data_IF_606922661729
#
_entry.id   IF_606922661729
#
_cell.length_a   1.000
_cell.length_b   1.000
_cell.length_c   1.000
_cell.angle_alpha   90.00
_cell.angle_beta   90.00
_cell.angle_gamma   90.00
#
_symmetry.space_group_name_H-M   'P 1'
#
loop_
_entity.id
_entity.type
_entity.pdbx_description
1 polymer ?
#
# COMPACT_ATOMS: atom_id res chain seq x y z
N UNK A 1 71.48 -42.38 142.10
CA UNK A 1 72.83 -41.56 143.04
C UNK A 1 72.01 -40.35 143.53
N UNK A 2 71.87 -40.25 144.36
CA UNK A 2 71.40 -38.75 144.92
C UNK A 2 72.21 -37.66 144.59
N UNK A 3 72.36 -36.55 143.53
CA UNK A 3 73.24 -35.68 143.48
C UNK A 3 73.32 -34.24 144.25
N UNK A 4 74.11 -34.72 145.12
CA UNK A 4 74.77 -33.54 146.25
C UNK A 4 74.22 -32.37 145.54
N UNK A 5 72.85 -31.45 145.62
CA UNK A 5 73.22 -30.26 145.79
C UNK A 5 73.77 -29.29 146.47
N UNK A 6 74.99 -29.02 146.25
CA UNK A 6 76.20 -28.24 146.78
C UNK A 6 75.79 -26.00 146.91
N UNK A 7 75.08 -25.72 147.83
CA UNK A 7 74.14 -24.11 147.65
C UNK A 7 75.52 -23.23 147.91
N UNK A 8 76.21 -22.36 146.89
CA UNK A 8 76.63 -21.47 147.44
C UNK A 8 75.71 -20.11 148.02
N UNK A 9 76.28 -19.61 149.41
CA UNK A 9 75.37 -18.34 149.60
C UNK A 9 75.56 -17.32 148.89
N UNK A 10 74.79 -16.57 148.13
CA UNK A 10 75.26 -15.25 146.96
C UNK A 10 73.80 -14.50 147.35
N UNK A 11 74.41 -12.87 147.79
CA UNK A 11 73.25 -11.64 148.13
C UNK A 11 72.18 -11.69 146.69
N UNK A 12 70.41 -11.70 146.79
CA UNK A 12 69.87 -12.02 146.22
C UNK A 12 70.25 -10.95 145.17
N UNK A 13 70.35 -9.77 145.17
CA UNK A 13 70.80 -8.89 144.49
C UNK A 13 72.16 -9.53 142.84
N UNK A 14 73.12 -10.47 143.78
CA UNK A 14 74.14 -10.30 142.87
C UNK A 14 73.67 -11.91 142.35
N UNK A 15 72.82 -12.43 142.96
CA UNK A 15 72.18 -13.58 141.93
C UNK A 15 71.41 -13.58 140.71
N UNK A 16 70.16 -11.59 140.85
CA UNK A 16 69.45 -12.02 140.05
C UNK A 16 70.26 -11.27 139.02
N UNK A 17 71.70 -10.78 139.34
CA UNK A 17 72.65 -10.09 137.83
C UNK A 17 72.90 -11.13 137.43
N UNK A 18 73.37 -12.52 138.10
CA UNK A 18 74.07 -13.66 137.53
C UNK A 18 73.04 -14.36 136.61
N UNK A 19 71.97 -14.33 136.94
CA UNK A 19 70.63 -14.91 135.87
C UNK A 19 70.27 -13.95 134.74
N UNK A 20 70.37 -12.67 134.53
CA UNK A 20 70.08 -11.81 133.94
C UNK A 20 71.32 -11.79 132.41
N UNK A 21 72.36 -11.69 133.22
CA UNK A 21 73.35 -11.67 132.59
C UNK A 21 73.72 -13.35 131.82
N UNK A 22 73.34 -14.31 132.26
CA UNK A 22 73.11 -15.59 131.71
C UNK A 22 71.97 -15.57 130.52
N UNK A 23 71.01 -14.86 130.83
CA UNK A 23 69.72 -14.85 130.04
C UNK A 23 69.71 -14.07 129.02
N UNK A 24 70.59 -13.29 129.39
CA UNK A 24 71.52 -12.00 127.92
C UNK A 24 72.13 -12.54 126.71
N UNK A 25 72.77 -13.81 127.45
CA UNK A 25 73.70 -14.30 126.62
C UNK A 25 73.28 -16.04 126.11
N UNK A 26 71.72 -15.82 126.50
CA UNK A 26 70.93 -17.26 125.85
C UNK A 26 71.93 -18.47 126.71
N UNK A 27 72.52 -18.29 128.34
CA UNK A 27 72.70 -19.27 128.88
C UNK A 27 71.92 -20.03 129.95
N UNK A 28 71.80 -20.87 130.04
CA UNK A 28 71.37 -21.37 131.36
C UNK A 28 72.17 -21.22 132.60
N UNK A 29 71.81 -21.23 133.67
CA UNK A 29 72.98 -20.48 135.13
C UNK A 29 73.93 -21.99 135.02
N UNK A 30 73.75 -22.84 134.99
CA UNK A 30 74.79 -23.93 134.98
C UNK A 30 76.02 -23.65 134.00
N UNK A 31 75.56 -23.31 132.73
CA UNK A 31 76.15 -22.46 131.21
C UNK A 31 77.17 -21.65 131.76
N UNK A 32 76.62 -20.66 132.24
CA UNK A 32 76.70 -19.33 132.51
C UNK A 32 77.98 -19.60 133.98
N UNK A 33 77.70 -20.74 134.50
CA UNK A 33 78.94 -20.45 135.75
C UNK A 33 79.94 -21.35 135.26
N UNK A 34 80.03 -22.24 134.48
CA UNK A 34 81.00 -22.98 134.06
C UNK A 34 81.68 -22.34 133.16
N UNK A 35 81.03 -21.31 132.17
CA UNK A 35 81.61 -20.09 131.34
C UNK A 35 82.72 -19.24 132.26
N UNK A 36 81.93 -18.81 133.69
CA UNK A 36 82.26 -17.89 133.96
C UNK A 36 83.81 -18.65 134.89
N UNK A 37 83.59 -19.46 135.58
CA UNK A 37 84.75 -20.63 135.36
C UNK A 37 85.45 -20.78 135.10
N UNK A 38 85.63 -20.75 133.81
CA UNK A 38 86.18 -21.48 132.73
C UNK A 38 87.35 -19.90 132.44
N UNK A 39 86.61 -19.10 132.71
CA UNK A 39 87.55 -17.48 132.23
C UNK A 39 88.25 -17.43 133.14
N UNK A 40 87.76 -17.53 134.71
CA UNK A 40 88.43 -17.46 136.35
C UNK A 40 89.88 -18.40 136.23
N UNK A 41 89.46 -19.68 135.73
CA UNK A 41 90.68 -20.41 135.29
C UNK A 41 92.10 -20.05 134.19
N UNK A 42 91.12 -19.46 133.23
CA UNK A 42 92.26 -18.86 132.00
C UNK A 42 92.84 -17.42 132.49
N UNK A 43 92.12 -16.87 133.43
CA UNK A 43 92.83 -15.42 133.94
C UNK A 43 93.97 -16.15 134.84
N UNK A 44 93.25 -16.88 135.70
CA UNK A 44 94.51 -17.71 136.55
C UNK A 44 95.56 -18.15 135.96
N UNK A 45 95.38 -19.18 135.11
CA UNK A 45 96.14 -19.66 133.90
C UNK A 45 97.15 -18.10 132.91
N UNK A 46 96.86 -17.35 133.07
CA UNK A 46 97.25 -15.95 131.57
C UNK A 46 98.06 -15.40 133.66
N UNK A 47 97.81 -15.33 134.60
CA UNK A 47 98.75 -15.06 135.97
C UNK A 47 100.25 -16.06 135.86
N UNK A 48 100.00 -17.35 136.05
CA UNK A 48 101.01 -18.64 136.18
C UNK A 48 101.43 -18.44 135.12
N UNK A 49 101.76 -17.71 133.89
CA UNK A 49 102.00 -18.31 132.79
C UNK A 49 102.76 -17.00 131.81
N UNK A 50 104.17 -16.09 132.65
CA UNK A 50 104.36 -15.06 132.41
C UNK A 50 104.94 -14.94 131.32
N UNK A 51 105.73 -15.40 130.19
CA UNK A 51 105.82 -15.04 129.17
C UNK A 51 105.14 -15.94 127.51
N UNK A 52 104.12 -16.25 128.47
CA UNK A 52 102.82 -17.07 126.96
C UNK A 52 101.67 -16.05 127.01
N UNK A 53 101.39 -15.12 127.91
CA UNK A 53 100.49 -14.15 127.65
C UNK A 53 100.09 -13.51 126.11
N UNK A 54 101.45 -13.09 125.62
CA UNK A 54 101.57 -12.56 124.30
C UNK A 54 101.13 -13.52 123.26
N UNK A 55 101.14 -14.88 123.51
CA UNK A 55 101.26 -15.76 122.50
C UNK A 55 99.67 -15.91 122.93
N UNK A 56 98.98 -15.88 123.81
CA UNK A 56 97.65 -16.42 124.24
C UNK A 56 96.61 -14.73 123.27
N UNK A 57 97.05 -13.83 123.46
CA UNK A 57 96.51 -12.36 122.83
C UNK A 57 97.18 -12.58 121.76
N UNK A 58 97.98 -13.10 120.82
CA UNK A 58 98.19 -13.00 119.30
C UNK A 58 96.94 -14.19 118.84
N UNK A 59 96.88 -15.52 119.50
CA UNK A 59 96.11 -16.61 119.39
C UNK A 59 94.31 -15.86 118.82
N UNK A 60 94.04 -15.02 120.39
CA UNK A 60 92.67 -14.64 120.44
C UNK A 60 92.69 -13.41 119.27
N UNK A 61 93.74 -12.72 118.88
CA UNK A 61 93.83 -11.89 117.57
C UNK A 61 93.30 -12.55 116.41
N UNK A 62 94.01 -13.33 116.10
CA UNK A 62 93.89 -14.61 115.32
C UNK A 62 92.46 -15.12 114.69
N UNK A 63 92.06 -15.67 116.55
CA UNK A 63 90.50 -15.98 116.27
C UNK A 63 89.69 -15.09 116.13
N UNK A 64 90.03 -14.06 116.21
CA UNK A 64 89.32 -12.67 116.53
C UNK A 64 89.11 -12.13 114.78
N UNK A 65 90.15 -12.26 114.12
CA UNK A 65 90.36 -12.09 113.16
C UNK A 65 89.58 -12.98 111.67
N UNK A 66 89.78 -14.42 112.11
CA UNK A 66 88.67 -15.38 111.83
C UNK A 66 87.22 -15.16 111.69
N UNK A 67 86.55 -14.65 112.81
CA UNK A 67 85.50 -14.89 112.69
C UNK A 67 85.30 -13.46 111.80
N UNK A 68 86.15 -12.26 112.43
CA UNK A 68 85.47 -11.12 111.26
C UNK A 68 85.75 -11.65 109.75
N UNK A 69 86.52 -12.84 109.44
CA UNK A 69 86.66 -12.50 108.20
C UNK A 69 85.69 -13.51 107.74
N UNK A 70 85.22 -14.61 108.74
CA UNK A 70 83.64 -15.19 108.40
C UNK A 70 82.31 -14.31 108.49
N UNK A 71 82.01 -13.27 108.95
CA UNK A 71 81.07 -12.46 109.46
C UNK A 71 81.19 -11.76 107.82
N UNK A 72 82.13 -11.07 107.45
CA UNK A 72 82.70 -10.60 106.20
C UNK A 72 82.27 -11.31 105.24
N UNK A 73 82.49 -12.96 105.28
CA UNK A 73 81.81 -13.28 104.20
C UNK A 73 80.57 -13.68 104.06
N UNK A 74 80.20 -13.56 105.20
CA UNK A 74 78.31 -14.03 105.56
C UNK A 74 77.81 -12.92 105.01
N UNK A 75 78.08 -11.41 105.44
CA UNK A 75 77.24 -10.29 104.87
C UNK A 75 77.88 -9.93 103.46
N UNK A 76 79.31 -10.56 102.58
CA UNK A 76 79.28 -10.72 101.24
C UNK A 76 78.30 -11.57 100.37
N UNK A 77 78.22 -13.29 101.14
CA UNK A 77 77.04 -13.85 100.56
C UNK A 77 75.58 -12.78 100.90
N UNK A 78 75.13 -12.28 101.83
CA UNK A 78 73.86 -12.14 102.27
C UNK A 78 73.54 -10.85 101.32
N UNK A 79 74.56 -10.16 100.58
CA UNK A 79 75.00 -8.90 99.69
C UNK A 79 74.26 -9.01 98.54
N UNK A 80 75.33 -10.47 98.09
CA UNK A 80 74.92 -11.14 96.91
C UNK A 80 74.26 -11.42 96.49
N UNK A 81 73.50 -12.20 97.42
CA UNK A 81 71.54 -13.11 97.32
C UNK A 81 70.58 -11.68 97.32
N UNK A 82 70.96 -10.70 98.02
CA UNK A 82 69.97 -9.91 97.29
C UNK A 82 69.93 -8.81 96.48
N UNK A 83 71.33 -8.38 95.86
CA UNK A 83 71.68 -8.63 94.42
C UNK A 83 70.84 -9.20 93.57
N UNK A 84 70.94 -10.89 93.71
CA UNK A 84 70.42 -11.44 92.74
C UNK A 84 69.07 -11.42 93.08
N UNK A 85 68.08 -11.55 94.13
CA UNK A 85 66.76 -11.23 94.19
C UNK A 85 66.30 -10.14 93.71
N UNK A 86 66.96 -8.69 93.63
CA UNK A 86 66.52 -7.61 92.56
C UNK A 86 66.99 -7.65 91.38
N UNK A 87 67.81 -8.23 90.77
CA UNK A 87 68.16 -8.44 89.52
C UNK A 87 66.69 -9.57 88.64
N UNK A 88 66.57 -10.36 89.37
CA UNK A 88 65.83 -10.88 89.12
C UNK A 88 64.12 -10.68 89.55
N UNK A 89 63.88 -9.86 90.42
CA UNK A 89 62.70 -9.13 90.44
C UNK A 89 62.78 -8.17 89.27
N UNK A 90 63.34 -7.37 89.08
CA UNK A 90 63.69 -5.96 87.85
C UNK A 90 63.67 -6.64 86.68
N UNK A 91 64.34 -8.52 86.51
CA UNK A 91 64.13 -8.91 84.91
C UNK A 91 62.62 -9.72 84.66
N UNK A 92 61.81 -9.95 86.16
CA UNK A 92 60.57 -10.20 86.36
C UNK A 92 59.74 -9.57 85.89
N UNK A 93 59.65 -8.76 86.28
CA UNK A 93 58.93 -7.33 86.37
C UNK A 93 59.09 -6.91 85.03
N UNK A 94 59.55 -6.90 84.40
CA UNK A 94 60.08 -5.98 82.70
C UNK A 94 59.32 -7.05 81.76
N UNK A 95 59.74 -8.47 82.14
CA UNK A 95 58.64 -9.29 81.38
C UNK A 95 57.54 -9.68 81.62
N UNK A 96 56.95 -9.60 82.53
CA UNK A 96 55.75 -8.72 82.72
C UNK A 96 54.77 -8.13 82.15
N UNK A 97 55.54 -6.69 82.17
CA UNK A 97 55.01 -5.76 81.58
C UNK A 97 55.07 -5.74 79.72
N UNK A 98 55.99 -6.66 79.30
CA UNK A 98 56.16 -7.28 77.99
C UNK A 98 54.89 -8.14 77.74
N UNK A 99 54.70 -8.69 78.58
CA UNK A 99 53.98 -9.78 78.36
C UNK A 99 52.07 -9.03 78.47
N UNK A 100 51.94 -8.42 79.21
CA UNK A 100 50.62 -7.19 79.01
C UNK A 100 51.17 -6.48 78.25
N UNK A 101 52.11 -5.78 77.80
CA UNK A 101 51.69 -4.83 76.26
C UNK A 101 51.22 -5.89 75.28
N UNK A 102 52.11 -7.32 75.19
CA UNK A 102 51.54 -7.74 73.83
C UNK A 102 50.19 -8.26 74.10
N UNK A 103 49.85 -8.58 75.21
CA UNK A 103 48.45 -9.23 75.35
C UNK A 103 47.37 -8.73 74.96
N UNK A 104 47.79 -7.23 74.94
CA UNK A 104 46.82 -5.46 74.83
C UNK A 104 46.91 -5.80 73.73
N UNK A 105 48.04 -5.83 72.68
CA UNK A 105 48.21 -5.54 71.52
C UNK A 105 47.89 -6.63 70.69
N UNK A 106 47.53 -8.03 70.97
CA UNK A 106 47.29 -9.10 70.46
C UNK A 106 45.55 -8.62 70.65
N UNK A 107 44.67 -8.10 71.75
CA UNK A 107 43.55 -7.73 71.44
C UNK A 107 43.07 -7.19 70.89
N UNK A 108 43.70 -5.99 70.72
CA UNK A 108 43.51 -4.80 69.52
C UNK A 108 43.67 -5.12 68.33
N UNK A 109 44.22 -6.10 67.90
CA UNK A 109 44.63 -6.75 66.70
C UNK A 109 43.24 -7.76 66.33
N UNK A 110 43.00 -8.42 67.08
CA UNK A 110 41.69 -9.25 67.23
C UNK A 110 40.40 -8.37 66.85
N UNK A 111 40.09 -7.73 67.88
CA UNK A 111 39.14 -6.73 67.38
C UNK A 111 38.84 -6.14 66.21
N UNK A 112 40.23 -5.14 65.29
CA UNK A 112 40.09 -4.62 64.75
C UNK A 112 39.78 -5.64 63.77
N UNK A 113 40.31 -7.12 63.77
CA UNK A 113 40.11 -7.94 62.74
C UNK A 113 38.94 -8.33 62.32
N UNK A 114 38.26 -8.65 63.37
CA UNK A 114 36.89 -9.05 63.81
C UNK A 114 35.91 -7.61 63.54
N UNK A 115 36.04 -6.76 62.73
CA UNK A 115 35.52 -5.17 62.60
C UNK A 115 35.30 -5.22 61.19
N UNK A 116 37.06 -5.82 60.89
CA UNK A 116 37.26 -5.85 59.11
C UNK A 116 36.59 -6.62 58.79
N UNK A 117 36.29 -8.07 59.23
CA UNK A 117 35.71 -9.30 58.82
C UNK A 117 34.17 -8.72 58.09
N UNK A 118 33.73 -8.50 59.72
CA UNK A 118 32.14 -7.66 59.81
C UNK A 118 31.99 -6.63 58.35
N UNK A 119 33.09 -5.61 58.41
CA UNK A 119 32.62 -4.79 56.96
C UNK A 119 32.93 -5.58 55.90
N UNK A 120 33.82 -6.51 55.60
CA UNK A 120 34.20 -7.17 54.19
C UNK A 120 32.84 -8.23 53.52
N UNK A 121 32.39 -8.74 54.53
CA UNK A 121 30.98 -9.47 54.60
C UNK A 121 29.19 -8.71 54.23
N UNK A 122 29.63 -7.26 55.09
CA UNK A 122 28.45 -5.80 54.51
C UNK A 122 28.82 -5.80 53.28
N UNK A 123 30.27 -5.62 52.66
CA UNK A 123 30.59 -5.21 51.42
C UNK A 123 30.54 -6.01 50.22
N UNK A 124 30.23 -7.67 50.21
CA UNK A 124 29.85 -8.51 49.69
C UNK A 124 28.31 -8.52 49.60
N UNK A 125 27.91 -8.19 50.60
CA UNK A 125 26.18 -8.35 50.37
C UNK A 125 26.02 -6.47 49.42
N UNK A 126 26.21 -5.74 49.71
CA UNK A 126 26.17 -4.75 48.71
C UNK A 126 26.52 -5.05 47.35
N UNK A 127 27.42 -5.54 47.08
CA UNK A 127 28.08 -6.23 45.96
C UNK A 127 27.39 -7.10 44.99
N UNK A 128 26.64 -8.01 45.94
CA UNK A 128 25.45 -8.93 45.27
C UNK A 128 24.54 -8.18 45.14
N UNK A 129 23.95 -7.44 45.85
CA UNK A 129 22.69 -6.09 45.73
C UNK A 129 22.87 -5.53 44.32
N UNK A 130 23.85 -4.84 44.00
CA UNK A 130 24.39 -4.32 43.08
C UNK A 130 24.33 -4.71 42.33
N UNK A 131 24.97 -6.06 41.79
CA UNK A 131 25.00 -6.78 40.64
C UNK A 131 23.77 -7.64 40.03
N UNK A 132 22.58 -7.59 41.28
CA UNK A 132 21.58 -8.01 41.08
C UNK A 132 20.69 -7.40 40.52
N UNK A 133 20.93 -5.66 40.73
CA UNK A 133 19.96 -4.22 40.37
C UNK A 133 20.84 -3.96 38.68
N UNK A 134 21.74 -4.39 38.48
CA UNK A 134 22.48 -3.85 36.99
C UNK A 134 22.19 -4.92 36.26
N UNK A 135 21.67 -6.72 36.55
CA UNK A 135 20.77 -7.48 35.94
C UNK A 135 19.58 -6.83 35.60
N UNK A 136 18.74 -6.48 36.19
CA UNK A 136 17.51 -5.74 36.08
C UNK A 136 17.09 -5.39 35.16
N UNK A 137 18.12 -4.13 35.59
CA UNK A 137 18.62 -3.46 34.73
C UNK A 137 18.94 -3.12 33.03
N UNK A 138 19.81 -4.07 32.90
CA UNK A 138 20.27 -5.08 31.86
C UNK A 138 18.57 -5.35 30.93
N UNK A 139 17.81 -6.91 31.18
CA UNK A 139 16.75 -6.77 31.11
C UNK A 139 15.87 -5.98 30.67
N UNK A 140 15.51 -4.52 31.99
CA UNK A 140 14.70 -3.97 31.27
C UNK A 140 15.04 -2.81 29.82
N UNK A 141 16.34 -2.69 29.92
CA UNK A 141 16.73 -2.37 28.73
C UNK A 141 16.32 -2.79 27.25
N UNK A 142 16.37 -4.49 27.27
CA UNK A 142 16.76 -5.28 26.30
C UNK A 142 15.30 -5.42 26.01
N UNK A 143 14.08 -5.37 27.18
CA UNK A 143 13.02 -5.06 26.95
C UNK A 143 12.66 -4.05 26.15
N UNK A 144 12.94 -2.60 26.18
CA UNK A 144 12.63 -1.60 25.68
C UNK A 144 13.35 -0.99 24.31
N UNK A 145 14.50 -1.66 24.23
CA UNK A 145 15.24 -1.97 22.81
C UNK A 145 14.37 -3.00 21.93
N UNK A 146 14.03 -4.13 22.45
CA UNK A 146 13.19 -4.80 21.79
C UNK A 146 11.81 -3.99 20.99
N UNK A 147 11.33 -3.08 22.48
CA UNK A 147 9.88 -2.76 21.77
C UNK A 147 10.32 -1.75 20.86
N UNK A 148 11.49 -0.92 20.95
CA UNK A 148 11.37 0.03 20.00
C UNK A 148 11.61 0.07 18.82
N UNK A 149 12.59 -1.32 18.29
CA UNK A 149 13.02 -2.20 16.84
C UNK A 149 11.19 -2.80 16.46
N UNK A 150 10.39 -2.86 17.14
CA UNK A 150 9.19 -3.10 16.96
C UNK A 150 8.12 -1.87 16.16
N UNK A 151 8.59 -0.93 16.68
CA UNK A 151 8.00 0.32 17.14
C UNK A 151 8.55 0.90 15.29
N UNK A 152 9.90 1.06 15.36
CA UNK A 152 10.45 1.33 14.24
C UNK A 152 10.08 0.47 13.24
N UNK A 153 10.11 -0.80 13.07
CA UNK A 153 9.17 -1.50 11.64
C UNK A 153 8.23 -1.36 11.72
N UNK A 154 7.14 -1.01 12.48
CA UNK A 154 5.48 -0.55 12.16
C UNK A 154 5.48 1.41 11.68
N UNK A 155 6.55 1.80 12.15
CA UNK A 155 6.39 3.25 11.41
C UNK A 155 7.02 3.17 10.14
N UNK A 156 7.84 2.20 9.74
CA UNK A 156 8.50 2.00 8.34
C UNK A 156 7.64 1.83 7.39
N UNK A 157 6.59 0.50 7.79
CA UNK A 157 5.38 -0.33 7.41
C UNK A 157 3.96 0.87 7.16
N UNK A 158 4.29 1.68 7.95
CA UNK A 158 3.29 2.94 8.08
C UNK A 158 3.34 3.66 6.88
N UNK A 159 4.49 3.88 6.63
CA UNK A 159 5.07 5.08 6.16
C UNK A 159 5.27 4.60 4.78
N UNK A 160 5.30 3.34 4.29
CA UNK A 160 5.03 2.54 2.97
C UNK A 160 3.79 2.73 2.43
N UNK A 161 2.88 2.08 3.56
CA UNK A 161 1.32 2.21 3.16
C UNK A 161 0.91 3.85 2.73
N UNK A 162 1.39 5.11 3.78
CA UNK A 162 1.29 6.19 2.99
C UNK A 162 1.71 6.84 1.87
N UNK A 163 2.99 5.95 1.22
CA UNK A 163 3.15 6.38 -0.05
C UNK A 163 2.33 5.42 -1.02
N UNK A 164 1.87 4.39 -1.15
CA UNK A 164 0.96 3.57 -1.31
C UNK A 164 -0.48 4.21 -1.80
N UNK A 165 -0.49 4.95 -0.66
CA UNK A 165 -2.05 5.93 -0.40
C UNK A 165 -1.76 6.79 -1.47
N UNK A 166 -0.53 7.51 -1.04
CA UNK A 166 -0.11 9.01 -2.25
C UNK A 166 -0.55 8.76 -3.86
N UNK A 167 -0.03 7.20 -4.01
CA UNK A 167 0.06 6.93 -5.16
C UNK A 167 -1.50 6.68 -5.81
N UNK A 168 -2.50 5.89 -5.24
CA UNK A 168 -3.50 5.60 -5.71
C UNK A 168 -4.48 6.81 -5.18
N UNK A 169 -4.12 7.65 -4.92
CA UNK A 169 -4.93 9.05 -4.75
C UNK A 169 -4.58 10.19 -5.81
N UNK A 170 -3.50 9.85 -6.20
CA UNK A 170 -3.35 10.48 -7.85
C UNK A 170 -3.17 9.67 -8.96
N UNK A 171 -3.36 8.23 -8.92
CA UNK A 171 -4.14 7.48 -10.07
C UNK A 171 -5.78 7.93 -9.88
N UNK A 172 -6.46 7.83 -8.90
CA UNK A 172 -7.62 8.47 -9.05
C UNK A 172 -7.87 9.30 -9.27
N UNK A 173 -6.86 10.67 -9.34
CA UNK A 173 -7.25 11.91 -10.52
C UNK A 173 -6.80 11.96 -11.50
N UNK A 174 -6.39 11.35 -12.12
CA UNK A 174 -5.94 10.94 -13.38
C UNK A 174 -7.40 10.33 -13.93
N UNK A 175 -7.63 9.22 -13.05
CA UNK A 175 -9.23 8.27 -13.91
C UNK A 175 -10.37 9.59 -13.67
N UNK A 176 -10.25 10.23 -12.76
CA UNK A 176 -11.59 11.13 -12.69
C UNK A 176 -11.34 11.94 -14.20
N UNK A 177 -9.99 12.85 -14.36
CA UNK A 177 -9.58 13.99 -15.19
C UNK A 177 -10.56 12.79 -16.57
N UNK A 178 -9.53 11.87 -16.74
CA UNK A 178 -10.01 11.01 -18.42
C UNK A 178 -11.47 10.70 -18.05
N UNK A 179 -12.22 10.30 -16.92
CA UNK A 179 -13.93 10.18 -17.16
C UNK A 179 -14.47 11.36 -17.44
N UNK A 180 -14.02 12.66 -17.24
CA UNK A 180 -14.77 14.06 -17.61
C UNK A 180 -14.29 14.15 -18.78
N UNK A 181 -13.12 14.02 -19.36
CA UNK A 181 -12.96 13.84 -20.94
C UNK A 181 -13.90 12.96 -21.73
N UNK A 182 -13.84 12.10 -21.19
CA UNK A 182 -14.62 10.96 -21.86
C UNK A 182 -16.11 11.37 -21.76
N UNK A 183 -16.67 11.72 -20.60
CA UNK A 183 -18.52 12.36 -20.80
C UNK A 183 -18.01 13.58 -22.09
N UNK A 184 -16.99 14.76 -21.63
CA UNK A 184 -17.26 15.59 -22.85
C UNK A 184 -17.59 14.99 -24.11
N UNK A 185 -16.46 14.26 -24.71
CA UNK A 185 -16.36 13.32 -25.64
C UNK A 185 -18.23 12.85 -26.38
N UNK A 186 -18.29 12.10 -25.36
CA UNK A 186 -19.77 11.58 -25.41
C UNK A 186 -20.59 12.61 -25.71
N UNK A 187 -20.58 13.23 -24.75
CA UNK A 187 -21.99 14.62 -25.16
C UNK A 187 -22.02 15.10 -26.71
N UNK A 188 -20.32 15.45 -27.11
CA UNK A 188 -20.00 16.00 -28.78
C UNK A 188 -20.70 14.88 -29.02
N UNK A 189 -20.29 13.99 -29.15
CA UNK A 189 -20.71 12.97 -30.00
C UNK A 189 -22.43 12.70 -30.12
N UNK A 190 -22.80 12.55 -29.06
CA UNK A 190 -24.56 12.51 -28.90
C UNK A 190 -25.39 13.79 -29.89
N UNK A 191 -24.64 14.88 -29.86
CA UNK A 191 -24.90 16.35 -30.61
C UNK A 191 -24.78 15.94 -31.92
N UNK A 192 -23.74 15.75 -32.19
CA UNK A 192 -23.14 15.34 -33.81
C UNK A 192 -24.01 14.33 -34.14
N UNK A 193 -24.41 13.23 -33.67
CA UNK A 193 -25.27 12.11 -34.21
C UNK A 193 -26.55 12.97 -34.53
N UNK A 194 -27.57 13.49 -33.36
CA UNK A 194 -28.49 14.08 -33.18
C UNK A 194 -28.70 14.86 -34.57
N UNK A 195 -27.87 16.04 -34.80
CA UNK A 195 -27.50 17.11 -35.70
C UNK A 195 -27.96 15.98 -37.10
N UNK A 196 -26.87 14.86 -37.55
CA UNK A 196 -26.37 14.00 -38.67
C UNK A 196 -28.20 13.20 -38.42
N UNK A 197 -28.30 12.64 -37.53
CA UNK A 197 -30.05 12.47 -37.92
C UNK A 197 -31.28 13.37 -37.76
N UNK A 198 -31.67 14.48 -38.15
CA UNK A 198 -32.03 16.02 -38.54
C UNK A 198 -31.91 15.83 -39.78
N UNK A 199 -30.72 16.26 -39.88
CA UNK A 199 -30.21 16.10 -41.10
C UNK A 199 -30.62 14.62 -42.27
N UNK A 200 -30.36 14.03 -42.00
CA UNK A 200 -31.03 12.60 -42.66
C UNK A 200 -32.59 12.29 -42.61
N UNK A 201 -33.31 13.09 -41.72
CA UNK A 201 -34.51 13.38 -41.80
C UNK A 201 -35.41 14.42 -42.95
N UNK A 202 -34.50 15.25 -42.52
CA UNK A 202 -34.85 16.55 -43.74
C UNK A 202 -34.52 15.99 -45.22
N UNK A 203 -33.41 15.46 -45.59
CA UNK A 203 -33.71 14.66 -46.69
C UNK A 203 -34.49 13.76 -47.41
N UNK A 204 -34.87 12.63 -45.73
CA UNK A 204 -35.92 11.52 -46.31
C UNK A 204 -37.21 12.81 -46.54
N UNK A 205 -37.51 13.59 -46.19
CA UNK A 205 -38.68 14.31 -46.60
C UNK A 205 -38.57 14.98 -47.93
N UNK A 206 -37.64 15.40 -47.96
CA UNK A 206 -36.87 16.06 -49.62
C UNK A 206 -37.29 14.74 -50.58
N UNK A 207 -36.60 13.93 -50.65
CA UNK A 207 -36.95 12.86 -50.98
C UNK A 207 -38.37 12.30 -51.05
N UNK A 208 -38.91 12.30 -50.46
CA UNK A 208 -40.67 11.87 -50.31
C UNK A 208 -41.28 12.65 -50.98
N UNK A 209 -41.03 13.98 -50.41
CA UNK A 209 -42.13 15.07 -51.69
C UNK A 209 -41.31 15.06 -53.20
N UNK A 210 -39.92 15.17 -53.71
CA UNK A 210 -39.79 14.93 -54.84
C UNK A 210 -40.18 13.41 -55.50
N UNK A 211 -40.84 12.26 -54.52
CA UNK A 211 -41.37 10.77 -55.41
C UNK A 211 -42.92 11.19 -55.42
N UNK A 212 -43.05 12.50 -54.89
CA UNK A 212 -44.86 12.27 -54.98
C UNK A 212 -44.53 13.17 -55.70
N UNK A 213 -44.06 14.24 -56.37
CA UNK A 213 -43.76 15.32 -57.97
C UNK A 213 -43.81 14.25 -58.70
N UNK A 214 -42.39 13.63 -58.61
CA UNK A 214 -42.26 12.26 -60.09
C UNK A 214 -43.86 11.67 -60.18
N UNK A 215 -44.51 11.46 -58.98
CA UNK A 215 -45.31 10.23 -58.92
C UNK A 215 -46.92 11.35 -60.18
N UNK A 216 -46.90 12.35 -59.32
CA UNK A 216 -48.16 13.66 -59.85
C UNK A 216 -48.07 13.70 -61.58
N UNK A 217 -46.57 14.02 -61.85
CA UNK A 217 -46.12 14.16 -63.35
C UNK A 217 -46.26 13.21 -63.92
N UNK A 218 -45.72 11.82 -63.33
CA UNK A 218 -46.20 11.00 -64.11
C UNK A 218 -47.83 10.28 -64.55
N UNK A 219 -48.53 10.80 -63.55
CA UNK A 219 -50.20 10.63 -63.46
C UNK A 219 -50.65 11.84 -64.85
N UNK A 220 -49.59 12.90 -64.89
CA UNK A 220 -50.43 13.91 -65.63
C UNK A 220 -49.39 13.42 -66.92
N UNK A 221 -48.60 13.23 -67.37
CA UNK A 221 -48.43 12.27 -68.49
C UNK A 221 -49.11 11.44 -68.94
N UNK A 222 -49.72 10.55 -67.79
CA UNK A 222 -50.44 9.46 -68.73
C UNK A 222 -51.96 10.26 -69.08
N UNK A 223 -52.43 11.29 -68.30
CA UNK A 223 -53.91 11.89 -68.57
C UNK A 223 -53.75 12.21 -70.20
N UNK A 224 -52.51 12.98 -69.75
CA UNK A 224 -52.35 13.96 -71.50
C UNK A 224 -52.14 13.13 -72.39
N UNK A 225 -51.53 12.11 -72.66
CA UNK A 225 -51.15 10.43 -73.53
C UNK A 225 -52.61 10.00 -73.46
N UNK A 226 -53.47 9.67 -72.83
CA UNK A 226 -54.98 9.38 -73.17
C UNK A 226 -56.05 10.29 -73.90
N UNK A 227 -55.72 11.50 -73.29
CA UNK A 227 -56.20 12.99 -74.22
C UNK A 227 -55.83 12.75 -75.35
N UNK A 228 -55.07 13.12 -75.90
CA UNK A 228 -54.29 12.58 -77.29
C UNK A 228 -54.09 11.69 -77.77
N UNK A 229 -54.45 10.14 -77.29
CA UNK A 229 -55.43 9.16 -78.22
C UNK A 229 -56.60 9.82 -78.75
N UNK A 230 -57.59 10.07 -77.12
CA UNK A 230 -58.63 10.41 -77.71
C UNK A 230 -58.80 11.04 -78.63
N UNK A 231 -57.97 12.68 -78.92
CA UNK A 231 -58.70 13.14 -79.58
C UNK A 231 -57.62 12.59 -81.25
N UNK A 232 -56.90 11.45 -81.78
CA UNK A 232 -56.22 11.04 -82.56
C UNK A 232 -57.45 9.99 -83.28
N UNK A 233 -57.76 9.52 -81.98
CA UNK A 233 -59.59 8.73 -82.44
C UNK A 233 -60.43 9.25 -83.07
N UNK A 234 -60.39 10.67 -82.76
CA UNK A 234 -61.78 11.59 -82.86
C UNK A 234 -61.50 11.87 -84.32
N UNK A 235 -60.21 12.28 -84.42
CA UNK A 235 -60.08 13.09 -85.65
C UNK A 235 -60.06 11.93 -87.05
N UNK A 236 -59.22 10.66 -86.48
CA UNK A 236 -59.77 9.44 -87.49
C UNK A 236 -61.05 9.08 -87.44
N UNK A 237 -61.83 8.91 -87.04
CA UNK A 237 -63.07 9.24 -86.94
C UNK A 237 -64.04 10.32 -87.83
N UNK A 238 -63.65 11.43 -87.87
CA UNK A 238 -63.90 12.24 -88.39
C UNK A 238 -63.22 12.50 -90.26
N UNK A 239 -62.06 12.12 -90.28
CA UNK A 239 -61.42 11.80 -91.31
C UNK A 239 -62.59 10.59 -92.24
N UNK A 240 -62.50 9.80 -91.19
CA UNK A 240 -63.24 8.29 -92.22
C UNK A 240 -64.84 9.03 -93.06
N UNK A 241 -65.32 9.71 -91.41
CA UNK A 241 -66.38 9.89 -91.75
C UNK A 241 -66.71 10.91 -93.13
N UNK A 242 -65.19 11.82 -93.22
CA UNK A 242 -65.33 12.65 -94.63
C UNK A 242 -65.54 12.34 -95.68
N UNK A 243 -64.01 10.79 -95.78
CA UNK A 243 -63.76 10.12 -96.97
C UNK A 243 -65.21 9.22 -96.93
N UNK A 244 -66.28 8.66 -95.86
CA UNK A 244 -67.53 8.44 -96.58
C UNK A 244 -68.17 8.95 -97.43
N UNK A 245 -68.53 10.17 -97.17
CA UNK A 245 -68.93 11.44 -97.40
C UNK A 245 -68.83 11.44 -98.84
N UNK A 246 -67.33 11.72 -98.70
CA UNK A 246 -67.01 12.23 -100.06
C UNK A 246 -67.39 11.00 -101.25
N UNK A 247 -67.37 9.90 -101.00
CA UNK A 247 -67.42 8.71 -101.48
C UNK A 247 -69.00 8.84 -101.90
N UNK A 248 -69.76 9.04 -101.26
CA UNK A 248 -71.81 9.20 -101.49
C UNK A 248 -71.17 10.04 -102.49
N UNK A 249 -71.18 11.34 -102.40
CA UNK A 249 -71.35 12.33 -103.28
C UNK A 249 -70.30 12.25 -104.55
N UNK A 250 -69.37 10.94 -104.52
CA UNK A 250 -68.79 10.87 -105.74
C UNK A 250 -69.87 10.04 -106.95
N UNK A 251 -70.53 9.04 -105.68
CA UNK A 251 -71.66 8.08 -105.89
C UNK A 251 -72.85 8.62 -106.70
N UNK A 252 -73.33 9.62 -105.97
CA UNK A 252 -74.38 10.51 -106.67
C UNK A 252 -74.01 11.31 -107.80
N UNK A 253 -72.52 12.08 -107.92
CA UNK A 253 -72.12 12.44 -109.12
C UNK A 253 -71.84 11.42 -110.10
N UNK A 254 -71.96 10.47 -109.79
CA UNK A 254 -71.56 9.13 -110.79
C UNK A 254 -72.88 8.69 -111.33
N UNK A 255 -74.01 8.99 -110.13
CA UNK A 255 -75.12 8.44 -110.53
C UNK A 255 -75.98 9.53 -111.28
N UNK A 256 -75.65 10.88 -111.60
CA UNK A 256 -76.20 12.01 -112.02
C UNK A 256 -75.41 11.81 -113.18
N UNK A 257 -74.53 11.22 -113.62
CA UNK A 257 -73.50 11.29 -114.98
C UNK A 257 -74.24 10.46 -115.68
N UNK A 258 -74.54 9.33 -115.39
CA UNK A 258 -74.81 8.23 -115.90
C UNK A 258 -76.77 8.27 -116.50
N UNK A 259 -77.58 9.00 -115.63
CA UNK A 259 -78.89 9.30 -115.64
C UNK A 259 -78.35 10.49 -116.73
N UNK A 260 -77.78 11.45 -117.16
CA UNK A 260 -77.77 12.40 -117.90
C UNK A 260 -77.28 11.65 -119.26
N UNK A 261 -76.38 10.78 -119.41
CA UNK A 261 -76.20 10.09 -120.40
C UNK A 261 -77.20 9.55 -120.92
N UNK A 262 -77.88 8.76 -120.03
CA UNK A 262 -79.09 8.12 -120.71
C UNK A 262 -80.30 8.80 -120.86
N UNK A 263 -80.74 9.82 -120.46
CA UNK A 263 -81.40 11.11 -120.76
C UNK A 263 -81.03 11.51 -122.44
N UNK A 264 -79.54 11.94 -122.09
CA UNK A 264 -79.14 12.01 -123.70
C UNK A 264 -79.07 10.71 -124.85
N UNK A 265 -79.00 9.61 -123.90
CA UNK A 265 -79.31 8.69 -125.11
C UNK A 265 -80.87 8.40 -125.63
N UNK A 266 -81.54 9.02 -124.63
CA UNK A 266 -83.18 9.10 -124.81
C UNK A 266 -83.24 9.58 -126.24
N UNK A 267 -82.98 11.09 -125.87
CA UNK A 267 -83.14 12.38 -126.71
C UNK A 267 -82.81 11.99 -128.56
N UNK A 268 -81.52 11.30 -128.17
CA UNK A 268 -81.07 10.79 -129.42
C UNK A 268 -82.01 9.89 -130.28
N UNK A 269 -82.53 9.08 -129.34
CA UNK A 269 -83.62 8.12 -130.07
C UNK A 269 -84.87 8.47 -129.93
N UNK A 270 -85.15 9.46 -129.92
CA UNK A 270 -86.31 10.27 -130.09
C UNK A 270 -86.12 11.12 -131.46
N UNK A 271 -84.97 11.91 -131.47
CA UNK A 271 -84.77 12.38 -132.97
C UNK A 271 -84.50 11.14 -134.06
N UNK A 272 -83.95 10.40 -133.83
CA UNK A 272 -83.91 9.64 -134.93
C UNK A 272 -85.55 9.00 -135.29
N UNK A 273 -86.28 8.75 -134.48
CA UNK A 273 -87.55 8.02 -134.58
C UNK A 273 -88.30 9.26 -135.48
N UNK A 274 -88.01 10.74 -134.95
CA UNK A 274 -88.79 11.97 -135.67
C UNK A 274 -88.11 12.20 -137.10
N UNK A 275 -86.69 12.00 -137.54
CA UNK A 275 -86.54 11.92 -138.89
C UNK A 275 -87.17 10.90 -139.56
N UNK A 276 -86.96 9.63 -138.84
CA UNK A 276 -87.32 8.39 -139.64
C UNK A 276 -88.99 8.62 -140.18
N UNK A 277 -90.09 9.59 -139.02
CA UNK A 277 -91.46 9.70 -139.36
C UNK A 277 -91.07 11.13 -140.81
N UNK A 278 -90.21 11.94 -140.10
CA UNK A 278 -90.05 12.70 -141.74
C UNK A 278 -90.08 12.43 -142.96
N UNK A 279 -88.58 11.27 -142.92
CA UNK A 279 -88.48 10.84 -144.24
C UNK A 279 -89.89 10.01 -144.33
N UNK A 280 -90.72 9.11 -144.25
CA UNK A 280 -91.15 8.55 -144.68
C UNK A 280 -92.48 9.79 -145.01
N UNK A 281 -92.88 10.69 -144.31
CA UNK A 281 -94.01 11.40 -144.66
C UNK A 281 -93.46 12.23 -146.00
N UNK A 282 -92.48 12.45 -146.40
CA UNK A 282 -91.82 13.45 -147.46
C UNK A 282 -91.57 12.03 -148.74
N UNK A 283 -91.84 10.76 -148.41
CA UNK A 283 -91.74 9.92 -149.40
C UNK A 283 -93.05 9.79 -150.12
N UNK A 284 -94.56 9.86 -148.89
CA UNK A 284 -95.70 9.31 -149.57
C UNK A 284 -96.32 10.77 -150.05
N UNK A 285 -95.35 11.75 -149.96
CA UNK A 285 -96.26 12.99 -150.27
C UNK A 285 -95.55 13.03 -151.52
N UNK A 286 -94.18 12.85 -152.05
CA UNK A 286 -93.59 12.69 -153.41
C UNK A 286 -94.80 11.43 -154.43
N UNK A 287 -94.74 10.52 -153.72
CA UNK A 287 -95.80 9.10 -154.34
C UNK A 287 -97.05 9.79 -154.73
N UNK A 288 -97.66 10.79 -154.03
CA UNK A 288 -98.73 11.55 -154.43
C UNK A 288 -98.58 12.78 -155.22
N UNK A 289 -97.92 12.69 -155.78
CA UNK A 289 -97.40 13.95 -156.68
C UNK A 289 -97.39 13.62 -158.01
N UNK A 290 -96.65 12.46 -157.75
CA UNK A 290 -96.34 11.08 -158.91
C UNK A 290 -97.83 11.30 -159.66
N UNK A 291 -98.75 10.69 -158.65
CA UNK A 291 -99.87 9.88 -158.82
C UNK A 291 -100.51 11.07 -159.64
N UNK A 292 -100.53 12.45 -159.07
CA UNK A 292 -101.49 13.77 -159.58
C UNK A 292 -101.17 13.69 -161.06
N UNK A 293 -99.88 13.94 -161.47
CA UNK A 293 -99.37 14.24 -162.20
C UNK A 293 -99.44 13.09 -163.44
N UNK A 294 -99.80 11.81 -163.75
CA UNK A 294 -100.81 10.82 -164.16
C UNK A 294 -102.31 10.84 -164.61
N UNK A 295 -102.73 11.50 -163.67
CA UNK A 295 -104.13 11.91 -163.73
C UNK A 295 -104.56 13.14 -164.67
N UNK A 296 -103.43 13.94 -164.93
CA UNK A 296 -103.57 15.12 -165.24
C UNK A 296 -103.57 14.58 -167.17
N UNK A 297 -102.59 14.25 -166.96
CA UNK A 297 -101.88 13.84 -168.60
C UNK A 297 -103.28 12.33 -169.34
N UNK A 298 -104.03 12.00 -168.51
CA UNK A 298 -105.28 11.03 -168.42
C UNK A 298 -106.23 12.10 -169.41
N UNK A 299 -106.16 13.40 -168.50
CA UNK A 299 -107.63 13.98 -168.91
C UNK A 299 -107.34 15.02 -170.53
N UNK A 300 -106.30 15.31 -170.89
CA UNK A 300 -105.43 16.06 -171.80
C UNK A 300 -106.13 15.01 -173.28
N UNK A 301 -106.43 13.42 -172.55
CA UNK A 301 -106.65 12.61 -174.12
C UNK A 301 -107.60 12.49 -174.29
N UNK A 302 -108.51 12.86 -173.83
CA UNK A 302 -110.59 12.60 -174.36
C UNK A 302 -111.12 13.74 -174.92
N UNK A 303 -110.79 14.69 -175.03
CA UNK A 303 -110.98 16.01 -176.01
C UNK A 303 -111.05 16.35 -177.35
N UNK A 304 -109.90 15.40 -178.41
CA UNK A 304 -109.45 15.96 -179.19
C UNK A 304 -110.37 14.84 -180.45
N UNK A 305 -111.39 15.17 -180.97
CA UNK A 305 -112.12 15.08 -182.34
C UNK A 305 -113.59 15.11 -182.59
N UNK A 306 -114.12 15.88 -183.37
CA UNK A 306 -114.46 15.04 -184.58
C UNK A 306 -113.98 15.84 -186.08
N UNK A 307 -114.35 14.64 -186.74
CA UNK A 307 -113.18 14.58 -187.86
C UNK A 307 -112.16 16.00 -188.83
N UNK A 308 -111.09 15.22 -188.79
CA UNK A 308 -109.80 15.71 -189.81
C UNK A 308 -108.77 17.22 -189.70
N UNK A 309 -108.15 18.15 -189.44
CA UNK A 309 -106.70 17.20 -189.70
C UNK A 309 -105.94 17.56 -188.61
N UNK A 310 -104.28 17.14 -188.81
CA UNK A 310 -103.69 16.76 -189.54
C UNK A 310 -102.16 16.37 -189.33
N UNK A 311 -101.54 15.43 -189.49
CA UNK A 311 -99.86 15.28 -189.28
C UNK A 311 -99.46 15.39 -188.34
N UNK A 312 -98.27 14.68 -188.40
CA UNK A 312 -97.91 13.46 -188.81
C UNK A 312 -96.68 12.53 -187.66
N UNK A 313 -96.37 11.29 -187.64
CA UNK A 313 -94.86 10.97 -188.38
C UNK A 313 -94.13 10.52 -186.68
N UNK A 314 -94.59 8.96 -186.87
CA UNK A 314 -92.85 8.53 -186.59
C UNK A 314 -92.10 8.71 -184.99
N UNK A 315 -91.56 7.44 -184.45
CA UNK A 315 -91.12 6.30 -184.84
C UNK A 315 -90.84 5.69 -183.36
N UNK A 316 -90.43 4.42 -183.17
CA UNK A 316 -89.26 3.65 -183.01
C UNK A 316 -88.58 3.85 -181.39
N UNK A 317 -88.63 2.77 -181.09
CA UNK A 317 -87.59 2.36 -180.29
C UNK A 317 -88.04 2.83 -178.11
#
# INVERSE_FOLDING_TARGET
MADKVTSMRLNEDDLEQFKEFAKENGLNQQQAFNSLLNMVKLENAKEKLGDRAKSIDTFKDTINRAIGMYVNSLEENSVAEERIREELSKELNTKDNTISNLQEQLQKVKSEKSSIEERVDHLNTYKDLAENEVKKLENAILEKTNNLDIANRNNNNLQEQLVEYKNYKDDYKTLQDQLDKLKETNTNLINENKQLNDKLNNNNDMIAFYKNQIEQQQQDIKSLNMSIENKDASYNAHIKSLEDKYKEDLLDVKDLYKNTLESKTSEYQDYLAKLNIEFKDKLDLELQKKQLEIDKLNTELILAKPHKAKTASSKTK
#
